data_IF_418916560380
#
_entry.id   IF_418916560380
#
_cell.length_a   1.000
_cell.length_b   1.000
_cell.length_c   1.000
_cell.angle_alpha   90.00
_cell.angle_beta   90.00
_cell.angle_gamma   90.00
#
_symmetry.space_group_name_H-M   'P 1'
#
loop_
_entity.id
_entity.type
_entity.pdbx_description
1 polymer ?
#
# COMPACT_ATOMS: atom_id res chain seq x y z
N UNK A 1 -6.55 27.61 -2.66
CA UNK A 1 -7.21 26.39 -2.64
C UNK A 1 -6.84 25.34 -1.46
N UNK A 2 -7.17 24.94 -0.64
CA UNK A 2 -6.32 24.28 0.47
C UNK A 2 -7.04 22.98 -0.07
N UNK A 3 -5.67 22.35 -0.42
CA UNK A 3 -5.24 20.99 -0.54
C UNK A 3 -5.47 19.82 0.72
N UNK A 4 -6.78 19.83 0.73
CA UNK A 4 -6.57 18.74 1.86
C UNK A 4 -6.29 17.42 2.04
N UNK A 5 -4.88 17.30 2.83
CA UNK A 5 -4.23 16.18 2.42
C UNK A 5 -4.81 14.95 3.21
N UNK A 6 -4.56 13.18 2.95
CA UNK A 6 -5.49 12.66 3.34
C UNK A 6 -4.47 11.63 4.14
N UNK A 7 -3.75 11.60 5.62
CA UNK A 7 -3.48 10.46 5.74
C UNK A 7 -3.88 9.47 6.44
N UNK A 8 -3.71 8.33 5.88
CA UNK A 8 -4.51 7.41 6.53
C UNK A 8 -3.24 6.09 6.63
N UNK A 9 -3.00 5.60 8.27
CA UNK A 9 -2.65 5.09 8.90
C UNK A 9 -2.84 4.00 9.26
N UNK A 10 -3.26 2.61 8.20
CA UNK A 10 -3.89 1.51 8.27
C UNK A 10 -3.02 0.39 8.60
N UNK A 11 -3.60 -0.36 10.43
CA UNK A 11 -2.77 -1.54 10.59
C UNK A 11 -3.81 -2.42 9.78
N UNK A 12 -3.13 -3.33 9.24
CA UNK A 12 -3.86 -4.22 8.02
C UNK A 12 -4.15 -5.67 8.88
N UNK A 13 -5.00 -6.08 9.44
CA UNK A 13 -5.61 -7.21 10.20
C UNK A 13 -5.05 -8.15 9.65
N UNK A 14 -4.34 -9.11 10.66
CA UNK A 14 -3.59 -10.18 9.90
C UNK A 14 -4.76 -11.47 8.95
N UNK A 15 -5.94 -11.11 9.38
CA UNK A 15 -6.94 -12.26 8.56
C UNK A 15 -6.62 -11.86 6.97
N UNK A 16 -6.48 -10.49 6.63
CA UNK A 16 -6.74 -10.38 5.39
C UNK A 16 -5.39 -10.71 4.72
N UNK A 17 -3.84 -11.29 5.08
CA UNK A 17 -3.13 -11.68 4.25
C UNK A 17 -3.45 -12.81 3.90
N UNK A 18 -3.19 -13.25 2.31
CA UNK A 18 -3.25 -14.37 1.78
C UNK A 18 -2.38 -15.10 1.67
N UNK A 19 -1.64 -15.85 2.58
CA UNK A 19 -0.44 -17.34 2.23
C UNK A 19 -0.39 -17.16 1.07
N UNK A 20 0.52 -17.63 -0.08
CA UNK A 20 0.76 -18.72 -1.11
C UNK A 20 2.01 -19.08 -1.11
N UNK A 21 2.18 -20.13 -0.41
CA UNK A 21 3.48 -20.89 -0.31
C UNK A 21 4.24 -19.89 0.61
N UNK A 22 6.12 -19.02 0.28
CA UNK A 22 6.62 -18.31 1.18
C UNK A 22 6.12 -16.72 1.12
N UNK A 23 5.38 -16.75 -0.08
CA UNK A 23 4.48 -14.93 -0.45
C UNK A 23 3.47 -14.61 0.46
N UNK A 24 3.20 -13.14 0.64
CA UNK A 24 2.43 -12.80 1.73
C UNK A 24 1.56 -11.88 0.93
N UNK A 25 0.77 -11.96 0.16
CA UNK A 25 -0.08 -11.24 -0.84
C UNK A 25 -1.73 -10.43 0.04
N UNK A 26 -1.09 -8.74 -0.22
CA UNK A 26 -1.83 -7.89 0.47
C UNK A 26 -3.12 -7.01 -0.63
N UNK A 27 -3.85 -7.09 -0.63
CA UNK A 27 -4.74 -6.29 -1.43
C UNK A 27 -5.70 -4.65 -0.84
N UNK A 28 -5.69 -4.07 -1.28
CA UNK A 28 -5.57 -2.75 -0.50
C UNK A 28 -6.80 -2.12 -1.58
N UNK A 29 -8.08 -1.77 -1.31
CA UNK A 29 -9.48 -1.51 -1.63
C UNK A 29 -9.34 0.12 -0.87
N UNK A 30 -9.02 1.31 -2.05
CA UNK A 30 -9.16 2.72 -1.88
C UNK A 30 -10.33 3.62 -2.95
N UNK A 31 -11.40 3.90 -1.76
CA UNK A 31 -12.24 4.22 -2.50
C UNK A 31 -12.38 6.10 -2.53
N UNK A 32 -12.36 6.30 -3.62
CA UNK A 32 -12.42 7.83 -4.03
C UNK A 32 -13.61 8.64 -3.74
N UNK A 33 -13.69 9.04 -2.95
CA UNK A 33 -14.43 10.16 -2.76
C UNK A 33 -15.44 11.00 -3.91
N UNK A 34 -16.85 10.68 -4.23
CA UNK A 34 -17.56 11.35 -5.24
C UNK A 34 -17.17 13.17 -5.37
N UNK A 35 -17.05 13.72 -6.07
CA UNK A 35 -16.44 15.22 -6.52
C UNK A 35 -15.52 15.50 -6.24
N UNK A 36 -14.79 15.23 -5.81
CA UNK A 36 -13.12 15.59 -5.95
C UNK A 36 -12.09 14.96 -7.34
N UNK A 37 -11.50 16.21 -7.97
CA UNK A 37 -11.10 15.44 -9.30
C UNK A 37 -10.16 14.50 -8.68
N UNK A 38 -9.07 15.15 -8.04
CA UNK A 38 -7.59 14.34 -7.77
C UNK A 38 -7.52 14.35 -6.07
N UNK A 39 -7.14 13.39 -5.76
CA UNK A 39 -6.41 13.36 -3.87
C UNK A 39 -5.16 12.76 -4.62
N UNK A 40 -4.25 13.01 -3.57
CA UNK A 40 -2.70 13.15 -3.41
C UNK A 40 -3.06 11.71 -2.24
N UNK A 41 -2.54 10.46 -2.82
CA UNK A 41 -2.45 9.05 -1.85
C UNK A 41 -1.03 9.31 -1.26
N UNK A 42 -0.40 8.89 -0.03
CA UNK A 42 0.82 8.13 0.28
C UNK A 42 0.50 7.32 1.33
N UNK A 43 1.00 6.09 1.18
CA UNK A 43 0.78 4.91 1.91
C UNK A 43 1.80 4.48 2.09
N UNK A 44 1.97 4.26 3.96
CA UNK A 44 3.35 3.68 4.35
C UNK A 44 3.02 2.24 4.36
N UNK A 45 3.62 1.27 4.20
CA UNK A 45 3.55 -0.19 4.26
C UNK A 45 4.79 -0.76 4.95
N UNK A 46 4.75 -1.68 6.15
CA UNK A 46 5.51 -2.14 7.13
C UNK A 46 5.34 -3.62 6.29
N UNK A 47 6.75 -4.05 6.29
CA UNK A 47 6.68 -4.99 5.64
C UNK A 47 6.77 -6.31 7.16
N UNK A 48 5.86 -7.61 7.30
CA UNK A 48 5.93 -8.67 7.86
C UNK A 48 7.43 -8.89 8.16
N UNK A 49 7.56 -9.43 9.64
CA UNK A 49 9.42 -9.90 9.67
C UNK A 49 10.03 -11.05 8.41
N UNK A 50 10.61 -10.62 7.97
CA UNK A 50 11.75 -11.35 7.66
C UNK A 50 10.82 -11.57 6.04
N UNK A 51 10.26 -11.04 5.70
CA UNK A 51 9.96 -10.40 4.56
C UNK A 51 9.91 -9.14 3.90
N UNK A 52 10.31 -9.14 2.46
CA UNK A 52 10.76 -8.05 1.67
C UNK A 52 9.35 -7.91 0.19
N UNK A 53 9.33 -6.64 -0.21
CA UNK A 53 8.56 -6.62 -0.92
C UNK A 53 9.09 -6.97 -2.16
N UNK A 54 8.19 -7.61 -2.66
CA UNK A 54 8.75 -8.61 -4.48
C UNK A 54 8.23 -7.72 -4.98
N UNK A 55 6.56 -7.51 -4.83
CA UNK A 55 5.86 -6.65 -6.18
C UNK A 55 4.57 -6.01 -5.58
N UNK A 56 4.92 -5.01 -6.86
CA UNK A 56 3.47 -4.21 -6.02
C UNK A 56 2.79 -3.83 -7.44
N UNK A 57 1.48 -3.81 -7.14
CA UNK A 57 0.71 -3.29 -8.67
C UNK A 57 0.57 -1.65 -8.81
N UNK A 58 1.44 -0.79 -8.08
CA UNK A 58 1.79 0.68 -7.99
C UNK A 58 3.27 0.95 -7.87
N UNK A 59 3.52 2.11 -8.26
CA UNK A 59 5.63 2.62 -7.94
C UNK A 59 5.63 2.34 -6.61
N UNK A 60 6.41 2.06 -5.93
CA UNK A 60 6.78 1.99 -4.23
C UNK A 60 8.30 2.18 -4.04
N UNK A 61 8.84 3.15 -3.09
CA UNK A 61 10.02 3.19 -2.78
C UNK A 61 10.10 2.16 -1.73
N UNK A 62 11.26 1.65 -1.65
CA UNK A 62 11.90 1.45 -0.02
C UNK A 62 12.86 1.89 0.69
N UNK A 63 12.56 2.77 1.66
CA UNK A 63 12.73 3.05 2.76
C UNK A 63 14.01 2.06 3.38
N UNK A 64 15.22 2.91 3.74
CA UNK A 64 16.31 2.42 4.51
C UNK A 64 16.09 1.90 6.21
N UNK A 65 14.54 2.19 6.79
CA UNK A 65 13.77 1.62 7.54
C UNK A 65 13.58 0.61 7.59
N UNK A 66 12.99 -0.08 6.44
CA UNK A 66 12.32 -1.35 5.85
C UNK A 66 10.71 -0.94 5.67
N UNK A 67 10.73 0.79 5.79
CA UNK A 67 9.22 0.71 5.52
C UNK A 67 9.25 1.10 4.19
N UNK A 68 7.98 0.79 3.55
CA UNK A 68 7.25 0.95 2.00
C UNK A 68 6.63 1.68 1.58
N UNK A 69 6.59 2.80 0.57
CA UNK A 69 6.52 4.09 0.31
C UNK A 69 5.33 3.82 -0.91
N UNK A 70 3.95 3.86 -1.23
CA UNK A 70 3.26 4.26 -1.95
C UNK A 70 3.03 5.46 -2.39
N UNK A 71 3.43 6.30 -3.16
CA UNK A 71 2.84 7.97 -3.63
C UNK A 71 1.99 7.83 -4.80
N UNK A 72 0.79 7.93 -5.16
CA UNK A 72 -0.02 8.23 -6.13
C UNK A 72 -1.03 9.29 -6.16
N UNK A 73 -1.80 9.93 -6.87
CA UNK A 73 -2.80 10.45 -7.52
C UNK A 73 -4.37 9.91 -7.48
N UNK A 74 -4.81 9.92 -6.87
CA UNK A 74 -6.26 8.86 -6.82
C UNK A 74 -7.03 9.75 -8.05
N UNK A 75 -7.67 9.01 -9.01
CA UNK A 75 -8.45 10.21 -10.29
C UNK A 75 -9.78 8.99 -9.68
N UNK A 76 -9.76 7.71 -9.37
CA UNK A 76 -11.03 6.99 -9.16
C UNK A 76 -10.26 6.20 -7.83
N UNK A 77 -11.43 5.14 -8.11
CA UNK A 77 -11.39 4.12 -7.06
C UNK A 77 -9.99 3.20 -7.31
N UNK A 78 -9.43 2.62 -6.65
CA UNK A 78 -8.15 1.63 -6.90
C UNK A 78 -7.71 1.07 -5.79
N UNK A 79 -7.64 -0.16 -6.86
CA UNK A 79 -6.84 -1.80 -5.52
C UNK A 79 -5.42 -1.77 -5.85
N UNK A 80 -5.22 -1.70 -4.59
CA UNK A 80 -2.91 -1.61 -4.45
C UNK A 80 -3.26 -3.21 -4.29
N UNK A 81 -2.28 -4.02 -4.81
CA UNK A 81 -2.19 -5.15 -4.60
C UNK A 81 -0.57 -5.35 -4.26
N UNK A 82 0.13 -6.21 -3.33
CA UNK A 82 1.42 -5.43 -2.92
C UNK A 82 2.03 -7.46 -2.26
N UNK A 83 3.14 -7.95 -2.89
CA UNK A 83 3.36 -9.43 -2.68
C UNK A 83 4.67 -9.09 -1.96
N UNK A 84 4.53 -9.71 -0.47
CA UNK A 84 5.62 -9.60 0.13
C UNK A 84 6.15 -11.21 0.28
N UNK A 85 7.56 -11.45 -0.21
CA UNK A 85 8.09 -12.78 0.13
C UNK A 85 9.33 -12.81 1.16
N UNK A 86 9.48 -13.94 1.73
CA UNK A 86 10.36 -14.26 2.60
C UNK A 86 11.91 -13.70 2.46
N UNK A 87 12.67 -13.27 3.00
CA UNK A 87 14.21 -12.66 2.55
C UNK A 87 15.32 -14.17 2.78
N UNK A 88 15.95 -14.18 1.98
CA UNK A 88 16.48 -15.27 1.56
C UNK A 88 17.76 -15.54 2.16
#
# INVERSE_FOLDING_TARGET
LESREVELVYDLPADTVVSDGDDLIYTLTIQKQPGVNQRKLSLELVPPDGHSVASSSMPYAAGNDGLVTISSALTRDETIRVIFSKDS
#
